data_IF_492051926636
#
_entry.id   IF_492051926636
#
_cell.length_a   1.000
_cell.length_b   1.000
_cell.length_c   1.000
_cell.angle_alpha   90.00
_cell.angle_beta   90.00
_cell.angle_gamma   90.00
#
_symmetry.space_group_name_H-M   'P 1'
#
loop_
_entity.id
_entity.type
_entity.pdbx_description
1 polymer ?
#
# COMPACT_ATOMS: atom_id res chain seq x y z
N UNK A 1 -10.17 -3.08 26.22
CA UNK A 1 -10.91 -2.28 25.01
C UNK A 1 -10.07 -3.39 24.03
N UNK A 2 -11.23 -3.42 22.90
CA UNK A 2 -10.59 -4.28 21.66
C UNK A 2 -9.91 -3.80 21.44
N UNK A 3 -8.22 -4.31 21.36
CA UNK A 3 -6.80 -3.97 20.73
C UNK A 3 -7.25 -4.53 18.85
N UNK A 4 -8.09 -3.93 18.22
CA UNK A 4 -8.33 -4.01 16.63
C UNK A 4 -6.90 -3.03 16.28
N UNK A 5 -6.63 -4.01 15.36
CA UNK A 5 -5.31 -3.83 14.30
C UNK A 5 -6.76 -2.72 13.37
N UNK A 6 -6.31 -1.50 13.21
CA UNK A 6 -7.01 -0.59 11.95
C UNK A 6 -6.94 -1.38 10.66
N UNK A 7 -8.28 -2.68 10.88
CA UNK A 7 -8.47 -3.45 9.60
C UNK A 7 -8.81 -2.54 8.58
N UNK A 8 -9.29 -1.34 8.61
CA UNK A 8 -9.81 -0.61 7.73
C UNK A 8 -8.34 0.01 6.73
N UNK A 9 -7.02 0.65 7.72
CA UNK A 9 -5.81 0.95 7.01
C UNK A 9 -5.78 -0.25 5.86
N UNK A 10 -5.58 -1.93 6.56
CA UNK A 10 -4.99 -2.79 5.97
C UNK A 10 -5.86 -3.06 4.75
N UNK A 11 -6.95 -2.98 4.44
CA UNK A 11 -7.97 -2.79 3.31
C UNK A 11 -8.06 -2.26 2.49
N UNK A 12 -7.86 -0.63 2.87
CA UNK A 12 -7.24 0.56 1.74
C UNK A 12 -5.40 0.56 1.19
N UNK A 13 -4.78 -0.24 2.18
CA UNK A 13 -3.51 -0.95 1.46
C UNK A 13 -3.82 -2.03 0.37
N UNK A 14 -4.34 -3.23 1.16
CA UNK A 14 -4.99 -4.00 -0.10
C UNK A 14 -5.76 -4.09 -1.36
N UNK A 15 -6.35 -2.81 -1.30
CA UNK A 15 -7.27 -2.48 -2.64
C UNK A 15 -6.47 -1.87 -3.02
N UNK A 16 -5.51 -0.81 -2.98
CA UNK A 16 -4.33 0.28 -3.49
C UNK A 16 -3.75 -0.92 -4.23
N UNK A 17 -3.32 -2.02 -3.89
CA UNK A 17 -2.04 -3.05 -4.17
C UNK A 17 -2.64 -3.37 -5.47
N UNK A 18 -4.19 -3.89 -5.09
CA UNK A 18 -4.37 -4.26 -6.48
C UNK A 18 -4.54 -3.35 -7.69
N UNK A 19 -4.84 -2.14 -7.29
CA UNK A 19 -4.78 -1.14 -8.03
C UNK A 19 -3.45 -0.88 -8.90
N UNK A 20 -2.15 -0.78 -7.90
CA UNK A 20 -1.04 -0.78 -8.25
C UNK A 20 -0.73 -1.36 -9.63
N UNK A 21 -1.02 -2.80 -9.15
CA UNK A 21 -1.00 -4.20 -9.65
C UNK A 21 -1.10 -3.95 -11.13
N UNK A 22 -2.89 -3.73 -11.57
CA UNK A 22 -3.73 -3.88 -12.75
C UNK A 22 -2.74 -2.61 -13.24
N UNK A 23 -2.49 -1.26 -12.81
CA UNK A 23 -1.59 -0.16 -13.65
C UNK A 23 -0.45 -0.72 -14.35
N UNK A 24 0.78 -1.64 -13.09
CA UNK A 24 1.37 -2.08 -13.70
C UNK A 24 1.59 -2.95 -14.88
N UNK A 25 0.65 -3.81 -14.25
CA UNK A 25 0.20 -5.11 -15.89
C UNK A 25 -0.12 -4.20 -17.08
N UNK A 26 -1.05 -3.23 -16.84
CA UNK A 26 -1.58 -2.54 -17.81
C UNK A 26 -0.37 -1.73 -19.02
N UNK A 27 0.59 -1.19 -17.95
CA UNK A 27 1.55 -0.27 -18.24
C UNK A 27 2.69 -1.19 -19.21
N UNK A 28 2.64 -2.23 -18.49
CA UNK A 28 3.81 -3.40 -19.39
C UNK A 28 2.84 -3.96 -20.68
N UNK A 29 1.75 -4.26 -21.05
CA UNK A 29 1.13 -4.34 -21.98
C UNK A 29 1.57 -3.30 -23.14
N UNK A 30 1.15 -2.15 -22.51
CA UNK A 30 1.04 -1.10 -23.54
C UNK A 30 2.56 -0.34 -23.96
N UNK A 31 3.41 -1.10 -22.84
CA UNK A 31 5.15 -0.79 -23.34
C UNK A 31 5.93 -1.08 -24.55
N UNK A 32 5.18 -2.26 -25.41
CA UNK A 32 5.32 -2.25 -27.27
C UNK A 32 4.88 -1.44 -27.48
N UNK A 33 3.68 -0.30 -27.46
CA UNK A 33 3.12 0.22 -28.12
C UNK A 33 3.62 1.37 -27.67
N UNK A 34 3.90 2.11 -26.54
CA UNK A 34 3.59 3.23 -26.04
C UNK A 34 4.51 3.64 -24.57
N UNK A 35 6.17 3.12 -25.05
CA UNK A 35 6.93 3.57 -24.09
C UNK A 35 6.78 5.09 -22.76
N UNK A 36 6.25 6.12 -23.67
CA UNK A 36 6.35 7.48 -22.55
C UNK A 36 4.80 7.13 -21.80
N UNK A 37 3.89 6.76 -22.15
CA UNK A 37 2.89 6.35 -21.44
C UNK A 37 2.75 5.00 -20.10
N UNK A 38 3.85 4.05 -20.73
CA UNK A 38 3.96 3.40 -19.55
C UNK A 38 5.04 3.84 -18.30
N UNK A 39 6.31 4.68 -18.93
CA UNK A 39 7.08 5.34 -17.95
C UNK A 39 6.24 6.33 -17.06
N UNK A 40 4.96 6.93 -17.27
CA UNK A 40 4.03 7.72 -16.60
C UNK A 40 3.39 6.81 -15.73
N UNK A 41 2.53 5.84 -16.28
CA UNK A 41 1.96 4.92 -15.28
C UNK A 41 2.97 4.05 -14.52
N UNK A 42 4.00 3.51 -14.43
CA UNK A 42 4.84 3.31 -13.87
C UNK A 42 4.95 4.11 -12.48
N UNK A 43 5.65 5.61 -13.04
CA UNK A 43 6.08 6.63 -12.18
C UNK A 43 4.57 6.71 -11.18
N UNK A 44 3.68 6.93 -11.88
CA UNK A 44 2.24 7.11 -11.45
C UNK A 44 1.90 5.84 -10.28
N UNK A 45 2.17 4.65 -10.27
CA UNK A 45 2.36 3.48 -9.43
C UNK A 45 3.35 3.58 -8.19
N UNK A 46 4.39 4.10 -8.46
CA UNK A 46 5.63 3.85 -7.52
C UNK A 46 4.96 5.03 -6.63
N UNK A 47 4.10 5.87 -6.84
CA UNK A 47 3.67 7.11 -5.74
C UNK A 47 2.74 6.56 -4.96
N UNK A 48 2.16 5.71 -5.77
CA UNK A 48 1.01 4.72 -4.70
C UNK A 48 1.69 3.65 -4.26
N UNK A 49 2.39 2.89 -4.48
CA UNK A 49 3.26 1.92 -3.87
C UNK A 49 4.04 2.51 -2.85
N UNK A 50 4.45 4.02 -2.15
CA UNK A 50 4.80 4.83 -1.14
C UNK A 50 3.63 5.04 -0.30
N UNK A 51 2.69 5.68 -0.86
CA UNK A 51 1.66 5.56 0.05
C UNK A 51 1.18 4.46 0.73
N UNK A 52 1.12 2.79 0.15
CA UNK A 52 0.68 1.86 0.92
C UNK A 52 1.52 1.54 1.83
N UNK A 53 3.37 1.30 1.66
CA UNK A 53 4.17 1.23 2.37
C UNK A 53 3.75 2.42 3.67
N UNK A 54 3.28 3.49 4.00
CA UNK A 54 3.06 4.20 4.51
C UNK A 54 1.89 3.89 5.90
N UNK A 55 0.93 3.35 4.77
CA UNK A 55 -0.34 2.89 5.46
C UNK A 55 0.40 1.94 6.12
N UNK A 56 1.24 0.57 5.73
CA UNK A 56 1.34 -0.55 6.45
C UNK A 56 2.29 0.30 7.49
N UNK A 57 3.12 0.52 7.48
CA UNK A 57 4.16 0.99 8.54
C UNK A 57 2.69 2.00 9.70
N UNK A 58 2.37 2.73 9.58
CA UNK A 58 1.24 3.02 10.54
C UNK A 58 0.76 2.36 10.84
N UNK A 59 0.31 1.09 10.60
CA UNK A 59 -0.48 0.02 11.60
C UNK A 59 0.72 -0.90 11.75
N UNK A 60 1.49 -1.08 11.37
CA UNK A 60 2.80 -1.55 12.09
C UNK A 60 3.59 -0.84 13.52
N UNK A 61 3.37 0.33 13.32
CA UNK A 61 3.56 1.28 14.55
C UNK A 61 2.69 1.47 15.83
N UNK A 62 1.11 1.21 15.29
CA UNK A 62 -0.02 0.72 16.10
C UNK A 62 -0.07 -0.11 16.92
N UNK A 63 1.18 -1.23 16.15
CA UNK A 63 0.90 -2.72 16.96
C UNK A 63 2.29 -2.74 17.67
N UNK A 64 3.30 -1.62 17.87
CA UNK A 64 4.30 -1.85 18.23
C UNK A 64 4.13 -0.89 19.87
N UNK A 65 3.32 0.20 19.76
CA UNK A 65 3.15 1.32 20.48
C UNK A 65 2.12 0.80 21.35
N UNK A 66 1.85 -0.79 21.91
CA UNK A 66 1.21 -0.93 22.89
C UNK A 66 2.67 -1.88 24.20
N UNK A 67 1.95 -1.17 24.76
CA UNK A 67 2.73 -1.56 26.33
C UNK A 67 1.90 -2.71 26.56
N UNK A 68 3.11 -3.25 26.99
CA UNK A 68 2.93 -4.69 28.44
C UNK A 68 2.23 -3.93 29.10
N UNK A 69 1.22 -3.46 29.75
CA UNK A 69 0.79 -3.44 30.82
C UNK A 69 0.40 -4.83 31.06
N UNK A 70 1.51 -5.70 31.26
CA UNK A 70 1.38 -6.91 32.81
C UNK A 70 1.20 -6.47 33.71
N UNK A 71 -0.10 -6.35 34.43
CA UNK A 71 -1.02 -5.75 36.02
C UNK A 71 0.01 -6.44 36.90
N UNK A 72 0.14 -5.73 37.97
CA UNK A 72 0.73 -6.25 39.58
C UNK A 72 -0.52 -6.47 39.72
#
# INVERSE_FOLDING_TARGET
>A
MTNQVDTNKLKQAEAASSIVKDMITSAIEQSAANTTLCLEALKQASSEVAQIQTLISQVQSQMQTQPSYSEE
#
